data_IF_925055922535
#
_entry.id   IF_925055922535
#
_cell.length_a   1.000
_cell.length_b   1.000
_cell.length_c   1.000
_cell.angle_alpha   90.00
_cell.angle_beta   90.00
_cell.angle_gamma   90.00
#
_symmetry.space_group_name_H-M   'P 1'
#
loop_
_entity.id
_entity.type
_entity.pdbx_description
1 polymer ?
#
# COMPACT_ATOMS: atom_id res chain seq x y z
N UNK A 1 -2.05 27.53 -24.60
CA UNK A 1 -1.66 28.03 -23.47
C UNK A 1 -2.82 27.67 -22.67
N UNK A 2 -1.86 26.91 -21.21
CA UNK A 2 -2.76 26.13 -20.63
C UNK A 2 -2.66 27.14 -19.62
N UNK A 3 -4.20 27.19 -18.74
CA UNK A 3 -4.22 28.35 -17.70
C UNK A 3 -3.79 27.13 -16.25
N UNK A 4 -2.76 27.34 -15.14
CA UNK A 4 -2.77 26.72 -14.03
C UNK A 4 -4.22 26.76 -12.88
N UNK A 5 -5.38 25.82 -13.12
CA UNK A 5 -6.33 25.92 -11.94
C UNK A 5 -5.21 26.32 -10.54
N UNK A 6 -6.08 27.47 -10.41
CA UNK A 6 -5.92 27.79 -8.95
C UNK A 6 -6.61 26.80 -7.38
N UNK A 7 -5.45 25.98 -7.20
CA UNK A 7 -6.13 24.81 -6.23
C UNK A 7 -6.04 25.95 -4.67
N UNK A 8 -7.17 25.21 -4.31
CA UNK A 8 -7.59 26.18 -2.91
C UNK A 8 -6.54 25.34 -2.00
N UNK A 9 -6.06 26.25 -1.02
CA UNK A 9 -4.59 26.01 -0.07
C UNK A 9 -5.30 25.40 1.06
N UNK A 10 -6.69 24.93 1.05
CA UNK A 10 -7.37 24.18 2.06
C UNK A 10 -7.31 22.99 2.78
N UNK A 11 -6.73 21.99 2.37
CA UNK A 11 -6.46 20.84 2.05
C UNK A 11 -5.44 20.56 2.94
N UNK A 12 -5.50 19.63 4.56
CA UNK A 12 -4.86 19.81 5.42
C UNK A 12 -3.65 18.77 4.95
N UNK A 13 -2.37 18.78 5.34
CA UNK A 13 -1.42 18.15 4.01
C UNK A 13 -1.52 16.95 4.59
N UNK A 14 -1.87 15.73 3.43
CA UNK A 14 -1.63 14.60 3.64
C UNK A 14 -0.35 13.98 4.46
N UNK A 15 -0.53 14.32 5.43
CA UNK A 15 0.29 13.63 6.70
C UNK A 15 0.15 12.22 6.65
N UNK A 16 1.19 11.07 6.26
CA UNK A 16 0.87 9.69 6.23
C UNK A 16 0.78 9.51 7.75
N UNK A 17 -0.77 9.45 7.64
CA UNK A 17 -1.66 8.84 9.15
C UNK A 17 -1.63 7.18 9.35
N UNK A 18 -0.93 6.79 8.61
CA UNK A 18 -0.04 5.07 8.57
C UNK A 18 1.15 5.29 9.28
N UNK A 19 1.19 5.92 10.53
CA UNK A 19 2.88 5.59 11.67
C UNK A 19 1.93 5.28 12.64
N UNK A 20 0.95 5.30 13.20
CA UNK A 20 0.84 5.07 14.58
C UNK A 20 0.56 3.51 14.68
N UNK A 21 -0.39 3.11 13.70
CA UNK A 21 -1.07 2.06 13.88
C UNK A 21 -0.90 0.16 13.34
N UNK A 22 0.97 0.64 13.45
CA UNK A 22 1.97 -1.07 13.33
C UNK A 22 2.07 -1.46 14.87
N UNK A 23 2.26 -0.73 16.19
CA UNK A 23 2.09 -1.09 16.87
C UNK A 23 1.31 -2.08 17.54
N UNK A 24 0.03 -2.10 17.08
CA UNK A 24 -1.09 -3.10 17.29
C UNK A 24 -0.59 -4.63 16.91
N UNK A 25 -0.21 -4.73 15.96
CA UNK A 25 -0.50 -5.57 15.46
C UNK A 25 0.84 -6.57 15.99
N UNK A 26 1.49 -6.49 16.40
CA UNK A 26 2.84 -7.13 17.38
C UNK A 26 2.52 -7.93 17.92
N UNK A 27 1.38 -8.27 18.90
CA UNK A 27 0.69 -8.87 19.67
C UNK A 27 -0.47 -9.64 19.20
N UNK A 28 -0.29 -9.91 18.14
CA UNK A 28 -1.62 -10.93 17.08
C UNK A 28 -0.50 -11.82 16.74
N UNK A 29 -1.10 -13.27 17.34
CA UNK A 29 -0.74 -14.69 16.66
C UNK A 29 -1.12 -14.76 15.05
N UNK A 30 -0.02 -15.04 14.53
CA UNK A 30 -0.18 -15.23 12.89
C UNK A 30 0.14 -13.90 11.86
N UNK A 31 -0.09 -13.02 12.64
CA UNK A 31 0.49 -11.74 12.05
C UNK A 31 1.97 -11.73 11.78
N UNK A 32 2.05 -11.61 10.55
CA UNK A 32 3.68 -11.14 10.10
C UNK A 32 4.07 -9.45 10.13
N UNK A 33 4.98 -8.81 11.05
CA UNK A 33 5.18 -7.80 11.64
C UNK A 33 6.86 -7.58 11.12
N UNK A 34 6.82 -8.06 9.58
CA UNK A 34 8.30 -8.20 8.71
C UNK A 34 7.71 -6.85 7.55
N UNK A 35 8.06 -6.76 6.98
CA UNK A 35 7.62 -5.58 6.02
C UNK A 35 7.53 -6.13 5.00
N UNK A 36 6.23 -6.10 4.12
CA UNK A 36 5.78 -6.68 2.76
C UNK A 36 6.96 -7.43 1.60
N UNK A 37 7.61 -5.98 1.28
CA UNK A 37 8.69 -6.12 0.30
C UNK A 37 9.59 -6.89 0.79
N UNK A 38 9.91 -7.15 1.91
CA UNK A 38 10.99 -8.41 2.35
C UNK A 38 11.02 -9.37 1.23
N UNK A 39 9.42 -9.95 1.65
CA UNK A 39 9.33 -11.54 1.00
C UNK A 39 8.34 -11.52 -0.16
N UNK A 40 7.87 -10.08 -0.91
CA UNK A 40 6.81 -10.00 -2.18
C UNK A 40 7.82 -8.85 -2.70
N UNK A 41 7.35 -9.39 -4.54
CA UNK A 41 7.69 -7.96 -4.88
C UNK A 41 6.22 -7.78 -5.65
N UNK A 42 6.11 -6.50 -5.65
CA UNK A 42 4.36 -6.33 -6.56
C UNK A 42 4.79 -5.88 -7.76
N UNK A 43 3.90 -6.42 -8.71
CA UNK A 43 4.35 -5.95 -9.94
C UNK A 43 3.20 -5.36 -10.92
N UNK A 44 1.95 -5.86 -11.07
CA UNK A 44 0.76 -5.14 -11.67
C UNK A 44 -0.54 -4.90 -11.28
N UNK A 45 -0.84 -3.72 -11.70
CA UNK A 45 -2.17 -3.76 -10.87
C UNK A 45 -2.96 -4.59 -12.01
N UNK A 46 -3.86 -5.78 -11.15
CA UNK A 46 -5.23 -6.70 -11.72
C UNK A 46 -6.56 -5.68 -11.50
N UNK A 47 -6.58 -4.68 -10.50
CA UNK A 47 -8.32 -3.67 -11.01
C UNK A 47 -8.22 -3.47 -9.86
N UNK A 48 -8.82 -1.99 -10.36
CA UNK A 48 -9.20 -0.79 -8.86
C UNK A 48 -10.52 -0.82 -8.53
N UNK A 49 -10.95 -1.00 -7.46
CA UNK A 49 -12.27 -1.04 -6.57
C UNK A 49 -12.30 0.18 -6.05
N UNK A 50 -13.30 0.50 -5.80
CA UNK A 50 -14.15 1.78 -4.90
C UNK A 50 -13.30 1.75 -3.75
N UNK A 51 -12.61 0.74 -2.97
CA UNK A 51 -12.32 0.88 -1.33
C UNK A 51 -10.81 0.67 -1.61
N UNK A 52 -10.22 -0.08 -2.76
CA UNK A 52 -8.76 -0.88 -2.87
C UNK A 52 -8.08 -1.30 -4.25
N UNK A 53 -6.98 -1.18 -4.54
CA UNK A 53 -6.13 -1.54 -5.44
C UNK A 53 -5.79 -2.83 -5.21
N UNK A 54 -6.20 -3.85 -6.35
CA UNK A 54 -5.32 -4.96 -5.84
C UNK A 54 -3.86 -5.27 -7.17
N UNK A 55 -3.53 -5.82 -6.42
CA UNK A 55 -1.71 -6.02 -7.20
C UNK A 55 -1.36 -7.82 -7.62
N UNK A 56 -0.70 -7.69 -8.45
CA UNK A 56 -0.16 -8.82 -8.53
C UNK A 56 1.03 -8.60 -8.43
N UNK A 57 1.27 -9.85 -7.01
CA UNK A 57 2.52 -9.99 -6.40
C UNK A 57 3.35 -10.88 -6.58
N UNK A 58 4.84 -11.45 -6.35
CA UNK A 58 5.46 -12.45 -6.71
C UNK A 58 6.01 -12.78 -5.40
N UNK A 59 6.25 -14.22 -4.43
CA UNK A 59 7.10 -14.25 -3.68
C UNK A 59 8.18 -14.52 -4.02
N UNK A 60 9.63 -13.99 -3.22
CA UNK A 60 10.71 -14.02 -3.70
C UNK A 60 11.54 -15.27 -3.57
N UNK A 61 10.88 -15.61 -2.47
CA UNK A 61 11.80 -17.36 -1.73
C UNK A 61 11.03 -18.55 -3.02
N UNK A 62 9.82 -18.99 -3.00
CA UNK A 62 9.32 -19.75 -4.01
C UNK A 62 8.97 -19.61 -4.79
N UNK A 63 9.09 -18.01 -5.90
CA UNK A 63 9.01 -17.59 -7.02
C UNK A 63 6.85 -18.04 -7.32
N UNK A 64 6.01 -18.33 -6.22
CA UNK A 64 5.01 -18.39 -6.78
C UNK A 64 4.62 -17.05 -6.68
N UNK A 65 3.04 -16.45 -7.84
CA UNK A 65 2.44 -15.69 -7.89
C UNK A 65 1.43 -15.86 -6.57
N UNK A 66 1.26 -14.44 -6.18
CA UNK A 66 -0.22 -13.98 -5.67
C UNK A 66 -0.92 -12.77 -6.05
N UNK A 67 -1.93 -12.69 -5.34
CA UNK A 67 -2.56 -11.00 -5.46
C UNK A 67 -2.77 -10.33 -4.16
N UNK A 68 -2.42 -9.60 -4.25
CA UNK A 68 -2.92 -8.56 -2.25
C UNK A 68 -3.62 -7.17 -2.94
#
# INVERSE_FOLDING_TARGET
>A
RAQPALVPADLPPLTPTTAKHFQRLAGLQGVKTKQFNTDYTISDELGRGSYAIVYKCIHRTSRKIFSV
#
